data_IF_343172282231
#
_entry.id   IF_343172282231
#
_cell.length_a   1.000
_cell.length_b   1.000
_cell.length_c   1.000
_cell.angle_alpha   90.00
_cell.angle_beta   90.00
_cell.angle_gamma   90.00
#
_symmetry.space_group_name_H-M   'P 1'
#
loop_
_entity.id
_entity.type
_entity.pdbx_description
1 polymer ?
#
# COMPACT_ATOMS: atom_id res chain seq x y z
N UNK A 1 2.06 34.92 16.01
CA UNK A 1 0.83 35.32 15.15
C UNK A 1 2.17 35.67 14.09
N UNK A 2 1.06 35.52 12.63
CA UNK A 2 1.35 36.17 11.60
C UNK A 2 1.18 37.60 11.86
N UNK A 3 2.75 38.23 11.29
CA UNK A 3 2.73 39.83 11.33
C UNK A 3 2.26 40.07 9.84
N UNK A 4 1.57 41.51 9.78
CA UNK A 4 1.73 42.60 8.52
C UNK A 4 2.79 42.61 7.89
N UNK A 5 3.31 41.81 7.02
CA UNK A 5 4.05 42.44 5.83
C UNK A 5 5.10 41.49 5.41
N UNK A 6 4.72 40.43 5.32
CA UNK A 6 5.03 38.78 5.06
C UNK A 6 5.35 38.98 3.84
N UNK A 7 6.51 38.27 2.69
CA UNK A 7 5.97 37.80 1.09
C UNK A 7 5.44 36.88 0.46
N UNK A 8 5.41 35.97 1.76
CA UNK A 8 4.99 34.26 1.78
C UNK A 8 4.17 34.50 2.85
N UNK A 9 2.85 34.24 3.06
CA UNK A 9 2.37 33.72 3.69
C UNK A 9 2.60 33.06 4.82
N UNK A 10 2.28 32.93 5.73
CA UNK A 10 2.63 31.67 6.88
C UNK A 10 1.71 31.69 7.98
N UNK A 11 1.46 30.64 8.47
CA UNK A 11 0.00 30.35 9.57
C UNK A 11 1.17 29.90 11.02
N UNK A 12 0.32 30.72 11.83
CA UNK A 12 0.77 29.91 13.43
C UNK A 12 -0.18 28.66 14.14
N UNK A 13 0.69 27.94 14.33
CA UNK A 13 -0.11 26.58 15.14
C UNK A 13 0.28 26.80 16.83
N UNK A 14 -1.24 27.27 17.83
CA UNK A 14 -0.82 26.93 19.03
C UNK A 14 -1.75 25.73 19.34
N UNK A 15 -1.16 25.16 19.83
CA UNK A 15 -1.37 23.51 20.87
C UNK A 15 -2.21 23.42 22.17
N UNK A 16 -3.19 23.19 22.39
CA UNK A 16 -3.96 23.22 23.03
C UNK A 16 -4.92 21.97 23.00
N UNK A 17 -4.65 20.66 22.88
CA UNK A 17 -5.26 19.14 23.09
C UNK A 17 -6.51 19.04 22.13
N UNK A 18 -6.66 18.34 21.42
CA UNK A 18 -7.58 17.47 20.14
C UNK A 18 -7.09 17.12 19.14
N UNK A 19 -8.41 17.04 17.74
CA UNK A 19 -7.94 16.74 16.44
C UNK A 19 -7.07 17.46 15.94
N UNK A 20 -5.63 17.34 15.49
CA UNK A 20 -5.11 18.66 15.17
C UNK A 20 -5.23 18.74 13.46
N UNK A 21 -5.60 17.90 12.40
CA UNK A 21 -5.64 18.29 10.95
C UNK A 21 -6.98 17.12 10.94
N UNK A 22 -7.57 17.46 9.40
CA UNK A 22 -8.51 15.79 8.77
C UNK A 22 -8.11 15.02 8.32
N UNK A 23 -6.19 15.40 8.31
CA UNK A 23 -5.80 13.78 7.98
C UNK A 23 -5.45 13.70 6.08
N UNK A 24 -6.08 15.42 5.66
CA UNK A 24 -5.71 14.97 4.63
C UNK A 24 -4.29 15.14 3.74
N UNK A 25 -3.51 15.66 4.43
CA UNK A 25 -1.98 15.57 4.43
C UNK A 25 -1.03 15.86 5.76
N UNK A 26 0.00 15.16 5.61
CA UNK A 26 0.88 14.99 6.63
C UNK A 26 2.14 14.75 6.21
N UNK A 27 3.22 15.53 7.18
CA UNK A 27 4.14 15.80 7.09
C UNK A 27 5.10 15.19 7.40
N UNK A 28 6.03 14.40 6.74
CA UNK A 28 6.70 13.24 6.68
C UNK A 28 8.01 13.45 6.85
N UNK A 29 9.07 12.72 7.36
CA UNK A 29 10.63 12.72 7.05
C UNK A 29 11.20 11.89 6.08
N UNK A 30 12.06 12.57 5.00
CA UNK A 30 12.64 11.76 4.08
C UNK A 30 13.89 11.86 4.46
N UNK A 31 14.35 10.42 3.91
CA UNK A 31 15.61 10.25 4.40
C UNK A 31 16.82 10.77 3.64
N UNK A 32 18.08 10.51 4.24
CA UNK A 32 19.34 11.38 3.39
C UNK A 32 19.51 10.52 2.26
N UNK A 33 20.22 11.19 1.43
CA UNK A 33 20.40 10.30 -0.15
C UNK A 33 19.34 10.81 -0.99
N UNK A 34 17.68 10.93 -0.81
CA UNK A 34 16.70 10.94 -0.80
C UNK A 34 16.41 12.01 -2.22
N UNK A 35 16.05 12.21 -3.49
CA UNK A 35 14.99 13.27 -3.99
C UNK A 35 13.49 12.91 -4.12
N UNK A 36 12.69 13.65 -3.69
CA UNK A 36 11.39 13.38 -3.34
C UNK A 36 10.72 14.52 -4.72
N UNK A 37 10.40 14.32 -5.45
CA UNK A 37 9.60 15.36 -6.91
C UNK A 37 8.04 15.46 -6.54
N UNK A 38 7.26 16.27 -6.08
CA UNK A 38 6.27 16.83 -6.72
C UNK A 38 5.55 16.22 -7.58
N UNK A 39 4.41 15.63 -7.20
CA UNK A 39 3.42 15.09 -7.88
C UNK A 39 3.51 13.85 -8.28
N UNK A 40 4.32 13.27 -8.01
CA UNK A 40 4.98 11.79 -7.60
C UNK A 40 4.24 11.20 -6.31
N UNK A 41 3.94 9.69 -6.11
CA UNK A 41 3.92 8.96 -4.64
C UNK A 41 5.17 8.63 -3.76
N UNK A 42 4.90 8.55 -2.93
CA UNK A 42 5.99 7.65 -1.76
C UNK A 42 5.09 7.08 -0.66
N UNK A 43 5.74 6.24 -0.75
CA UNK A 43 5.16 5.75 0.86
C UNK A 43 6.77 5.84 1.75
N UNK A 44 6.62 7.04 2.96
CA UNK A 44 7.26 7.75 3.63
C UNK A 44 6.64 7.10 5.35
N UNK A 45 7.43 7.20 6.10
CA UNK A 45 7.41 6.68 7.51
C UNK A 45 5.65 6.11 7.69
N UNK A 46 5.47 5.07 6.89
CA UNK A 46 4.31 4.11 6.67
C UNK A 46 3.01 4.78 6.03
N UNK A 47 3.12 5.97 5.81
CA UNK A 47 1.67 6.85 4.60
C UNK A 47 2.52 6.82 3.30
N UNK A 48 1.30 6.29 2.63
CA UNK A 48 1.50 6.43 1.10
C UNK A 48 1.00 7.78 0.55
N UNK A 49 1.25 8.31 -0.40
CA UNK A 49 0.68 9.26 -0.55
C UNK A 49 1.50 10.46 -1.69
N UNK A 50 0.65 11.23 -2.21
CA UNK A 50 1.39 12.40 -3.38
C UNK A 50 2.36 13.51 -3.00
N UNK A 51 3.56 13.29 -3.06
CA UNK A 51 4.10 14.88 -2.56
C UNK A 51 3.85 16.18 -3.28
N UNK A 52 3.23 16.58 -2.31
CA UNK A 52 2.76 18.52 -2.74
C UNK A 52 4.32 19.63 -2.58
N UNK A 53 5.26 18.60 -2.58
CA UNK A 53 6.74 19.86 -3.05
C UNK A 53 8.14 18.64 -2.81
N UNK A 54 8.60 19.17 -4.12
CA UNK A 54 10.37 18.38 -4.34
C UNK A 54 11.09 18.96 -3.37
N UNK A 55 11.74 17.78 -2.48
CA UNK A 55 12.43 18.40 -1.69
C UNK A 55 13.93 17.13 -1.71
N UNK A 56 14.77 17.52 -1.60
CA UNK A 56 16.36 17.01 -1.87
C UNK A 56 17.00 17.12 -0.48
N UNK A 57 17.29 15.71 0.00
CA UNK A 57 17.67 15.18 1.26
C UNK A 57 19.28 14.94 0.92
N UNK A 58 20.28 15.62 1.24
CA UNK A 58 21.76 15.11 1.64
C UNK A 58 22.17 13.99 1.81
N UNK A 59 23.63 14.02 1.55
CA UNK A 59 23.84 12.62 2.76
C UNK A 59 24.69 12.94 4.32
N UNK A 60 23.64 12.20 4.98
CA UNK A 60 23.66 12.93 6.54
C UNK A 60 22.82 13.82 6.98
N UNK A 61 21.84 14.17 6.02
CA UNK A 61 20.68 15.02 6.05
C UNK A 61 18.85 14.59 6.26
N UNK A 62 18.15 15.04 6.74
CA UNK A 62 17.02 14.41 6.88
C UNK A 62 16.19 15.90 6.18
N UNK A 63 15.09 15.82 5.99
CA UNK A 63 14.16 16.69 5.52
C UNK A 63 13.05 16.49 5.61
N UNK A 64 12.07 17.37 5.32
CA UNK A 64 10.47 17.35 5.73
C UNK A 64 10.10 17.44 3.97
N UNK A 65 8.90 16.71 3.85
CA UNK A 65 8.33 16.64 3.11
C UNK A 65 6.44 16.40 3.35
N UNK A 66 5.58 16.98 2.33
CA UNK A 66 4.40 16.80 3.03
C UNK A 66 3.68 16.22 1.67
N UNK A 67 3.22 14.86 2.32
CA UNK A 67 2.61 14.02 1.46
C UNK A 67 0.52 14.51 1.51
N UNK A 68 0.22 14.48 0.08
CA UNK A 68 -1.65 14.51 0.30
C UNK A 68 -1.43 13.10 0.21
N UNK A 69 -2.85 12.89 1.46
CA UNK A 69 -3.57 10.86 1.57
C UNK A 69 -4.91 11.28 1.58
N UNK A 70 -5.21 12.26 0.83
CA UNK A 70 -6.50 12.62 1.03
C UNK A 70 -7.09 11.27 -0.14
N UNK A 71 -8.42 10.88 0.25
CA UNK A 71 -9.09 9.60 -0.68
C UNK A 71 -9.71 10.34 -1.79
N UNK A 72 -9.04 10.42 -3.13
CA UNK A 72 -9.66 10.95 -4.26
C UNK A 72 -9.46 10.66 -5.76
N UNK A 73 -9.78 11.14 -6.77
CA UNK A 73 -9.05 10.51 -7.74
C UNK A 73 -7.56 11.15 -7.87
N UNK A 74 -6.98 10.45 -8.29
CA UNK A 74 -5.40 10.92 -8.93
C UNK A 74 -5.40 10.10 -10.37
N UNK A 75 -4.32 11.39 -10.99
CA UNK A 75 -3.64 10.97 -12.18
C UNK A 75 -2.47 10.76 -11.99
N UNK A 76 -1.56 9.75 -12.59
CA UNK A 76 -0.03 9.25 -12.66
C UNK A 76 0.40 8.12 -13.79
N UNK A 77 1.48 8.25 -13.95
CA UNK A 77 2.47 8.28 -14.42
C UNK A 77 3.45 6.79 -14.29
N UNK A 78 3.08 7.00 -12.85
CA UNK A 78 4.36 5.87 -11.91
C UNK A 78 3.92 4.37 -11.48
N UNK A 79 3.60 3.97 -12.68
CA UNK A 79 2.56 2.47 -12.83
C UNK A 79 3.75 1.57 -13.59
N UNK A 80 3.49 0.14 -13.47
CA UNK A 80 4.69 -0.84 -14.34
C UNK A 80 3.80 -0.47 -15.82
N UNK A 81 4.83 -0.51 -16.66
CA UNK A 81 4.10 0.04 -17.94
C UNK A 81 3.59 -1.14 -18.69
N UNK A 82 4.55 -2.52 -18.26
CA UNK A 82 4.19 -3.34 -18.66
C UNK A 82 2.55 -4.00 -18.01
N UNK A 83 2.39 -3.90 -17.38
CA UNK A 83 0.78 -4.71 -16.53
C UNK A 83 -0.65 -3.74 -17.92
N UNK A 84 -1.53 -3.93 -17.69
CA UNK A 84 -2.85 -3.14 -18.31
C UNK A 84 -3.89 -2.43 -17.84
N UNK A 85 -3.72 -2.34 -16.18
CA UNK A 85 -4.45 -1.40 -15.63
C UNK A 85 -5.63 -0.91 -16.13
N UNK A 86 -6.74 -1.73 -16.80
CA UNK A 86 -8.08 -1.80 -16.98
C UNK A 86 -9.19 -0.98 -15.83
N UNK A 87 -10.01 -0.26 -16.14
CA UNK A 87 -10.73 0.41 -15.02
C UNK A 87 -11.62 -0.52 -14.38
N UNK A 88 -11.42 -0.22 -13.20
CA UNK A 88 -12.03 -1.43 -12.34
C UNK A 88 -11.23 -2.18 -11.55
N UNK A 89 -10.00 -2.09 -12.22
CA UNK A 89 -9.01 -3.18 -11.66
C UNK A 89 -8.44 -2.47 -10.45
N UNK A 90 -8.30 -3.25 -9.27
CA UNK A 90 -7.26 -3.03 -7.99
C UNK A 90 -6.05 -2.52 -8.45
N UNK A 91 -5.52 -1.58 -7.70
CA UNK A 91 -3.84 -0.69 -7.67
C UNK A 91 -3.32 -1.13 -6.69
N UNK A 92 -1.79 -1.60 -6.65
CA UNK A 92 -1.00 -1.98 -5.49
C UNK A 92 0.15 -1.31 -5.60
N UNK A 93 0.72 -0.58 -4.53
CA UNK A 93 2.19 0.15 -4.49
C UNK A 93 3.11 -1.08 -3.98
N UNK A 94 3.94 -0.74 -5.12
CA UNK A 94 5.36 -1.51 -5.46
C UNK A 94 6.14 -1.01 -4.43
N UNK A 95 6.66 -1.09 -3.02
CA UNK A 95 7.78 -0.14 -2.86
C UNK A 95 8.87 -0.43 -2.87
N UNK A 96 9.19 -1.59 -3.47
CA UNK A 96 10.86 -2.02 -4.32
C UNK A 96 10.62 -1.24 -5.18
N UNK A 97 10.13 -1.14 -6.38
CA UNK A 97 10.22 -0.71 -7.54
C UNK A 97 9.25 0.76 -7.53
N UNK A 98 9.01 1.61 -6.48
CA UNK A 98 8.72 2.58 -6.35
C UNK A 98 7.36 3.10 -7.48
N UNK A 99 6.78 1.85 -7.84
CA UNK A 99 5.85 2.36 -8.69
C UNK A 99 4.31 1.63 -8.30
N UNK A 100 3.17 1.73 -8.39
CA UNK A 100 2.04 1.28 -9.09
C UNK A 100 2.57 -0.26 -9.65
N UNK A 101 1.46 -1.32 -9.18
CA UNK A 101 1.20 -2.69 -10.20
C UNK A 101 -0.07 -2.88 -9.43
N UNK A 102 -0.69 -3.79 -10.86
CA UNK A 102 -1.79 -4.92 -10.24
C UNK A 102 -1.94 -6.19 -9.57
N UNK A 103 0.20 -6.40 -9.39
CA UNK A 103 0.22 -7.56 -8.51
C UNK A 103 -0.04 -7.34 -6.97
N UNK A 104 -1.38 -8.34 -6.26
CA UNK A 104 -1.31 -7.63 -5.10
C UNK A 104 -0.63 -8.30 -3.92
N UNK A 105 -0.03 -9.69 -4.01
CA UNK A 105 0.95 -10.64 -3.37
C UNK A 105 2.85 -9.64 -3.44
N UNK A 106 2.96 -9.29 -2.04
CA UNK A 106 3.71 -8.46 -1.51
C UNK A 106 3.80 -6.70 -1.23
N UNK A 107 2.42 -6.68 -2.28
CA UNK A 107 2.40 -5.16 -2.53
C UNK A 107 1.19 -4.59 -1.45
N UNK A 108 1.41 -3.28 -1.45
CA UNK A 108 0.05 -2.46 -0.30
C UNK A 108 -0.75 -2.46 -1.35
N UNK A 109 -1.85 -2.54 -0.82
CA UNK A 109 -3.43 -1.79 -1.65
C UNK A 109 -3.63 -0.18 -1.68
N UNK A 110 -3.93 0.19 -3.26
CA UNK A 110 -3.53 1.45 -2.93
C UNK A 110 -5.15 2.31 -3.45
N UNK A 111 -6.06 1.57 -4.12
CA UNK A 111 -6.80 1.89 -4.86
C UNK A 111 -7.38 1.07 -5.97
N UNK A 112 -8.12 1.83 -6.89
CA UNK A 112 -8.84 1.41 -7.89
C UNK A 112 -9.02 2.11 -9.02
N UNK A 113 -8.52 1.85 -9.80
CA UNK A 113 -8.51 2.76 -11.23
C UNK A 113 -9.85 2.92 -12.04
N UNK A 114 -9.93 4.14 -12.29
CA UNK A 114 -11.01 4.86 -12.84
C UNK A 114 -10.86 5.05 -14.18
N UNK A 115 -9.87 5.19 -14.78
CA UNK A 115 -9.94 5.50 -16.25
C UNK A 115 -8.22 4.80 -16.58
N UNK A 116 -8.83 3.66 -17.83
CA UNK A 116 -7.85 2.65 -17.70
C UNK A 116 -6.52 3.52 -18.39
N UNK A 117 -5.28 2.68 -18.75
CA UNK A 117 -3.86 3.30 -18.98
C UNK A 117 -4.37 3.60 -20.32
N UNK A 118 -3.76 4.89 -20.58
CA UNK A 118 -3.46 5.64 -21.71
C UNK A 118 -2.25 5.09 -22.48
N UNK A 119 -2.09 5.65 -23.95
CA UNK A 119 -1.30 5.65 -24.49
C UNK A 119 0.38 6.41 -24.01
N UNK A 120 0.11 6.80 -23.27
CA UNK A 120 1.18 8.21 -22.68
C UNK A 120 1.75 7.03 -21.26
N UNK A 121 1.09 5.59 -20.79
CA UNK A 121 1.02 5.15 -19.80
C UNK A 121 0.35 6.11 -18.41
N UNK A 122 -0.62 6.65 -18.49
CA UNK A 122 -1.36 7.46 -17.74
C UNK A 122 -2.99 6.62 -17.12
N UNK A 123 -2.59 6.20 -15.83
CA UNK A 123 -3.94 6.50 -15.41
C UNK A 123 -4.70 7.46 -14.47
N UNK A 124 -5.74 6.97 -14.62
CA UNK A 124 -6.57 7.89 -13.43
C UNK A 124 -7.38 6.66 -12.34
N UNK A 125 -7.21 6.99 -11.14
CA UNK A 125 -7.45 5.62 -9.97
C UNK A 125 -8.25 6.77 -8.56
N UNK A 126 -8.89 6.11 -8.24
CA UNK A 126 -9.34 6.50 -7.10
C UNK A 126 -8.42 6.20 -5.48
N UNK A 127 -7.59 6.88 -4.92
CA UNK A 127 -6.66 6.82 -4.17
C UNK A 127 -7.40 6.07 -3.04
N UNK A 128 -7.08 5.08 -2.11
CA UNK A 128 -7.69 4.73 -0.94
C UNK A 128 -7.35 5.21 0.23
N UNK A 129 -8.72 5.37 0.76
CA UNK A 129 -8.20 5.73 2.63
C UNK A 129 -6.84 5.63 3.19
N UNK A 130 -5.69 5.42 3.84
CA UNK A 130 -4.81 4.98 4.56
C UNK A 130 -5.32 3.93 5.11
N UNK A 131 -4.98 2.52 4.72
CA UNK A 131 -4.80 1.48 5.27
C UNK A 131 -3.91 0.94 6.22
N UNK A 132 -4.17 0.42 7.16
CA UNK A 132 -2.88 -0.42 8.32
C UNK A 132 -1.96 -1.21 6.77
N UNK A 133 -0.98 -1.71 6.72
CA UNK A 133 -0.40 -1.95 5.84
C UNK A 133 -0.48 -3.82 5.52
N UNK A 134 -1.59 -3.94 5.10
CA UNK A 134 -2.21 -5.06 4.39
C UNK A 134 -1.89 -5.54 3.04
N UNK A 135 -0.49 -6.52 3.33
CA UNK A 135 -0.06 -7.15 1.77
C UNK A 135 -0.68 -8.57 2.37
N UNK A 136 -0.56 -8.80 0.62
CA UNK A 136 -1.23 -10.32 0.61
C UNK A 136 0.24 -11.17 0.37
N UNK A 137 -0.01 -12.31 1.84
CA UNK A 137 1.01 -12.78 1.68
C UNK A 137 1.22 -14.18 0.57
N UNK A 138 2.48 -14.81 0.30
CA UNK A 138 2.26 -15.57 -0.60
C UNK A 138 1.69 -16.80 -0.58
N UNK A 139 1.45 -17.38 -1.41
CA UNK A 139 0.59 -18.46 -1.63
C UNK A 139 1.89 -19.73 -0.65
N UNK A 140 0.69 -20.61 0.15
CA UNK A 140 0.92 -21.70 0.53
C UNK A 140 0.23 -22.53 0.19
N UNK A 141 1.10 -23.73 0.11
CA UNK A 141 0.42 -24.94 -0.68
C UNK A 141 -0.10 -26.02 0.10
N UNK A 142 -1.61 -26.67 -0.31
CA UNK A 142 -2.38 -27.53 0.27
C UNK A 142 -1.47 -28.62 0.93
N UNK A 143 -2.08 -29.05 2.31
CA UNK A 143 -1.22 -30.04 2.50
C UNK A 143 -1.79 -31.51 1.72
N UNK A 144 -0.76 -32.56 0.98
CA UNK A 144 -1.32 -33.56 0.72
C UNK A 144 -0.70 -34.64 0.79
N UNK A 145 0.79 -34.62 1.54
CA UNK A 145 1.19 -36.00 2.31
C UNK A 145 1.11 -36.31 3.64
N UNK A 146 0.07 -35.86 4.32
CA UNK A 146 -0.27 -36.29 5.61
C UNK A 146 -1.63 -36.85 5.51
N UNK A 147 -1.53 -37.64 4.94
CA UNK A 147 -2.41 -39.14 4.95
C UNK A 147 -1.92 -39.95 6.08
N UNK A 148 -2.93 -40.07 7.24
CA UNK A 148 -1.81 -41.78 7.67
C UNK A 148 -2.11 -42.69 7.40
N UNK A 149 -0.82 -43.58 7.55
CA UNK A 149 -0.40 -44.70 6.75
C UNK A 149 -0.70 -45.77 8.21
N UNK A 150 -0.79 -47.23 7.77
CA UNK A 150 -1.21 -48.17 8.70
C UNK A 150 -0.17 -48.42 9.97
N UNK A 151 0.42 -47.23 10.06
CA UNK A 151 1.28 -47.31 11.35
C UNK A 151 0.04 -46.92 12.63
N UNK A 152 -0.87 -45.86 12.13
CA UNK A 152 -1.54 -45.53 12.77
C UNK A 152 -2.63 -46.26 13.29
N UNK A 153 -3.57 -46.33 14.77
CA UNK A 153 -4.97 -46.48 14.95
C UNK A 153 -6.01 -46.10 14.02
N UNK A 154 -7.26 -46.85 13.95
CA UNK A 154 -8.21 -46.08 12.97
C UNK A 154 -9.01 -44.51 13.39
N UNK A 155 -8.47 -45.02 14.75
CA UNK A 155 -9.04 -43.63 14.99
C UNK A 155 -8.13 -42.39 14.98
N UNK A 156 -6.69 -42.47 15.08
CA UNK A 156 -5.86 -41.19 14.86
C UNK A 156 -5.69 -41.58 13.60
N UNK A 157 -5.88 -42.30 12.50
CA UNK A 157 -6.40 -41.70 11.24
C UNK A 157 -7.02 -41.05 10.63
N UNK A 158 -8.55 -41.43 11.31
CA UNK A 158 -9.88 -40.35 11.08
C UNK A 158 -9.64 -39.11 11.54
N UNK A 159 -8.74 -38.69 12.65
CA UNK A 159 -8.43 -37.16 13.35
C UNK A 159 -7.25 -36.72 12.57
N UNK A 160 -6.81 -37.34 11.90
CA UNK A 160 -5.34 -36.99 10.67
C UNK A 160 -6.27 -36.20 9.69
N UNK A 161 -6.86 -37.18 9.23
CA UNK A 161 -7.66 -36.79 8.05
C UNK A 161 -8.79 -35.48 7.77
N UNK A 162 -9.28 -35.57 9.54
CA UNK A 162 -10.50 -34.35 9.55
C UNK A 162 -9.39 -32.58 10.18
N UNK A 163 -8.31 -32.88 10.31
CA UNK A 163 -7.63 -31.85 10.62
C UNK A 163 -6.51 -31.59 9.15
N UNK A 164 -6.44 -32.17 8.63
CA UNK A 164 -5.53 -32.09 6.93
C UNK A 164 -6.77 -31.43 6.59
N UNK A 165 -8.51 -31.92 6.61
CA UNK A 165 -9.26 -31.37 5.61
C UNK A 165 -9.78 -29.75 6.32
N UNK A 166 -9.55 -29.63 7.50
CA UNK A 166 -10.06 -28.06 8.30
C UNK A 166 -8.84 -27.45 7.86
N UNK A 167 -7.73 -27.77 7.99
CA UNK A 167 -6.82 -26.97 7.25
C UNK A 167 -6.74 -26.16 6.33
N UNK A 168 -6.61 -27.47 5.12
CA UNK A 168 -6.92 -26.94 4.14
C UNK A 168 -8.13 -25.89 3.26
N UNK A 169 -9.31 -26.62 4.51
CA UNK A 169 -10.45 -25.39 4.06
C UNK A 169 -10.01 -23.75 4.84
N UNK A 170 -8.90 -24.24 5.75
CA UNK A 170 -9.21 -22.56 6.03
C UNK A 170 -8.13 -21.77 5.19
N UNK A 171 -7.07 -23.10 4.38
CA UNK A 171 -6.03 -22.24 3.25
C UNK A 171 -7.24 -21.41 2.22
N UNK A 172 -7.99 -22.34 2.13
CA UNK A 172 -9.13 -22.13 0.75
C UNK A 172 -9.43 -20.68 1.07
N UNK A 173 -9.92 -20.18 2.81
CA UNK A 173 -10.66 -19.14 2.73
C UNK A 173 -10.02 -18.30 2.82
N UNK A 174 -8.23 -18.12 3.38
CA UNK A 174 -7.77 -16.89 3.10
C UNK A 174 -7.09 -16.63 2.02
N UNK A 175 -7.02 -17.75 1.09
CA UNK A 175 -7.34 -17.13 -0.27
C UNK A 175 -8.55 -16.10 -0.79
N UNK A 176 -9.52 -17.33 -0.84
CA UNK A 176 -10.36 -16.16 -0.95
C UNK A 176 -10.88 -14.84 -0.24
N UNK A 177 -10.86 -15.00 0.86
CA UNK A 177 -10.68 -13.60 1.99
C UNK A 177 -9.51 -12.58 0.84
N UNK A 178 -8.42 -13.25 0.13
CA UNK A 178 -6.97 -11.66 -0.04
C UNK A 178 -5.82 -12.18 0.34
N UNK A 179 -6.56 -12.40 1.87
CA UNK A 179 -4.65 -12.47 2.48
C UNK A 179 -3.80 -13.29 2.53
N UNK A 180 -4.17 -14.57 1.40
CA UNK A 180 -3.12 -15.04 0.99
C UNK A 180 -3.14 -15.26 -0.90
N UNK A 181 -1.94 -15.29 -1.36
CA UNK A 181 -1.96 -15.76 -3.04
C UNK A 181 -2.60 -16.78 -3.78
N UNK A 182 -3.53 -16.89 -4.22
CA UNK A 182 -3.89 -18.07 -4.61
C UNK A 182 -3.11 -18.97 -5.21
#
# INVERSE_FOLDING_TARGET
>A
MAYVGQPVPTTVYGLGGGRISDGKTVKVTVPENTTIEAGKFYLLNGFLGCAMQSVTAGAGETAQVVLNIEPAEYETDQINTLETFAAGSKIYWDDVNKRFTNTPTGNRFAGIVTVAKDANNVIWFWFAPQQPAIVQAAAVADVTSADADATYDAGEVALINEIKTKLNTLLANLRAAGILAS
#
